data_IF_877559551948
#
_entry.id   IF_877559551948
#
_cell.length_a   1.000
_cell.length_b   1.000
_cell.length_c   1.000
_cell.angle_alpha   90.00
_cell.angle_beta   90.00
_cell.angle_gamma   90.00
#
_symmetry.space_group_name_H-M   'P 1'
#
loop_
_entity.id
_entity.type
_entity.pdbx_description
1 polymer ?
#
# COMPACT_ATOMS: atom_id res chain seq x y z
N UNK A 1 7.97 6.37 17.55
CA UNK A 1 9.24 5.50 18.77
C UNK A 1 10.22 5.29 17.78
N UNK A 2 11.28 5.74 17.95
CA UNK A 2 12.89 5.27 17.13
C UNK A 2 12.91 3.84 17.02
N UNK A 3 12.94 3.81 16.22
CA UNK A 3 13.21 2.27 15.31
C UNK A 3 14.70 1.99 15.94
N UNK A 4 15.26 0.76 16.82
CA UNK A 4 16.48 0.46 17.49
C UNK A 4 17.44 0.01 16.26
N UNK A 5 18.79 1.02 17.02
CA UNK A 5 19.78 1.18 15.59
C UNK A 5 20.45 -0.78 15.41
N UNK A 6 20.43 -1.57 14.80
CA UNK A 6 21.59 -2.58 14.83
C UNK A 6 22.87 -2.14 15.30
N UNK A 7 22.98 -2.98 16.80
CA UNK A 7 24.20 -3.26 17.67
C UNK A 7 25.10 -4.31 16.51
N UNK A 8 25.93 -3.60 16.05
CA UNK A 8 26.89 -4.15 15.97
C UNK A 8 27.29 -5.03 14.36
N UNK A 9 26.94 -4.22 13.21
CA UNK A 9 27.40 -4.46 11.59
C UNK A 9 26.98 -5.71 11.40
N UNK A 10 25.91 -6.51 12.21
CA UNK A 10 25.38 -7.78 11.38
C UNK A 10 23.97 -7.33 11.73
N UNK A 11 23.29 -7.77 9.98
CA UNK A 11 22.07 -8.02 9.50
C UNK A 11 21.45 -8.72 10.78
N UNK A 12 20.25 -8.28 11.12
CA UNK A 12 19.55 -8.83 11.98
C UNK A 12 18.98 -10.43 11.31
N UNK A 13 18.91 -11.51 12.08
CA UNK A 13 19.11 -12.34 11.98
C UNK A 13 17.08 -12.39 12.16
N UNK A 14 16.81 -13.67 11.35
CA UNK A 14 15.70 -13.84 12.09
C UNK A 14 15.29 -14.48 13.29
N UNK A 15 15.94 -14.68 13.89
CA UNK A 15 15.77 -15.37 15.22
C UNK A 15 16.34 -13.92 16.27
N UNK A 16 16.52 -12.71 16.21
CA UNK A 16 17.11 -11.74 17.18
C UNK A 16 15.59 -11.04 17.39
N UNK A 17 15.56 -11.07 18.37
CA UNK A 17 14.21 -10.43 19.25
C UNK A 17 13.35 -9.15 18.57
N UNK A 18 14.43 -8.42 18.03
CA UNK A 18 13.99 -6.97 17.42
C UNK A 18 13.38 -7.39 16.33
N UNK A 19 13.12 -8.43 15.77
CA UNK A 19 12.20 -9.19 14.80
C UNK A 19 10.89 -9.26 15.24
N UNK A 20 10.57 -9.71 16.33
CA UNK A 20 9.31 -10.45 17.24
C UNK A 20 8.36 -9.21 16.42
N UNK A 21 8.21 -7.93 16.51
CA UNK A 21 7.57 -6.98 15.98
C UNK A 21 6.78 -7.01 14.50
N UNK A 22 7.98 -7.99 13.32
CA UNK A 22 7.37 -8.70 12.31
C UNK A 22 6.77 -9.92 12.09
N UNK A 23 7.09 -10.56 13.40
CA UNK A 23 6.48 -12.20 13.06
C UNK A 23 4.74 -11.94 12.83
N UNK A 24 4.21 -11.32 12.99
CA UNK A 24 2.76 -11.63 12.82
C UNK A 24 2.75 -11.48 11.16
N UNK A 25 3.11 -10.37 10.61
CA UNK A 25 2.80 -10.18 9.31
C UNK A 25 3.82 -11.73 8.42
N UNK A 26 4.41 -11.70 8.77
CA UNK A 26 5.37 -12.99 8.24
C UNK A 26 4.56 -13.93 8.29
N UNK A 27 4.01 -14.14 9.40
CA UNK A 27 3.10 -15.52 9.58
C UNK A 27 1.75 -15.64 8.87
N UNK A 28 1.24 -14.06 8.75
CA UNK A 28 0.26 -13.80 7.63
C UNK A 28 1.03 -14.33 6.22
N UNK A 29 2.08 -13.98 5.81
CA UNK A 29 3.04 -14.37 4.31
C UNK A 29 3.18 -15.52 4.18
N UNK A 30 3.14 -16.57 4.86
CA UNK A 30 3.66 -17.75 5.14
C UNK A 30 2.24 -18.75 5.41
N UNK A 31 1.33 -17.86 5.49
CA UNK A 31 0.06 -18.65 5.88
C UNK A 31 -0.63 -18.63 4.39
N UNK A 32 -0.45 -17.54 3.58
CA UNK A 32 -1.45 -16.99 2.80
C UNK A 32 -0.88 -18.15 1.45
N UNK A 33 -2.62 -18.87 1.34
CA UNK A 33 -2.07 -20.04 0.13
C UNK A 33 -2.04 -19.04 -1.54
N UNK A 34 -2.82 -18.14 -1.81
CA UNK A 34 -2.52 -17.53 -2.69
C UNK A 34 -1.13 -17.20 -3.58
N UNK A 35 -0.20 -17.09 -2.84
CA UNK A 35 1.54 -16.20 -2.06
C UNK A 35 2.00 -17.87 -2.67
N UNK A 36 1.49 -18.49 -1.98
CA UNK A 36 2.13 -19.61 -1.48
C UNK A 36 1.93 -20.91 -2.43
N UNK A 37 1.20 -20.62 -3.40
CA UNK A 37 0.53 -21.74 -4.29
C UNK A 37 1.56 -22.72 -4.66
N UNK A 38 1.53 -24.03 -4.90
CA UNK A 38 2.59 -24.76 -5.37
C UNK A 38 2.25 -24.76 -6.91
N UNK A 39 1.85 -24.64 -8.01
CA UNK A 39 1.14 -23.93 -9.14
C UNK A 39 2.31 -22.69 -9.52
N UNK A 40 2.37 -21.87 -8.84
CA UNK A 40 3.00 -20.87 -9.30
C UNK A 40 4.23 -20.62 -10.07
N UNK A 41 5.15 -20.02 -10.82
CA UNK A 41 6.58 -20.06 -10.75
C UNK A 41 7.67 -19.61 -9.67
N UNK A 42 8.84 -20.09 -9.53
CA UNK A 42 9.35 -19.23 -8.04
C UNK A 42 9.42 -17.61 -8.60
N UNK A 43 9.53 -17.38 -10.06
CA UNK A 43 9.53 -15.84 -10.18
C UNK A 43 8.52 -15.20 -9.68
N UNK A 44 7.57 -15.63 -9.81
CA UNK A 44 5.85 -15.16 -9.43
C UNK A 44 5.91 -15.15 -7.87
N UNK A 45 6.03 -16.14 -7.18
CA UNK A 45 6.25 -16.17 -5.83
C UNK A 45 7.25 -15.25 -5.28
N UNK A 46 8.55 -14.98 -5.93
CA UNK A 46 9.58 -13.90 -5.37
C UNK A 46 9.00 -12.43 -5.34
N UNK A 47 8.22 -12.22 -6.68
CA UNK A 47 7.04 -11.04 -6.83
C UNK A 47 6.03 -11.01 -6.16
N UNK A 48 5.06 -12.11 -6.18
CA UNK A 48 4.17 -11.47 -4.59
C UNK A 48 5.01 -11.67 -3.67
N UNK A 49 6.24 -11.83 -3.14
CA UNK A 49 6.24 -11.87 -1.69
C UNK A 49 7.32 -10.61 -1.57
N UNK A 50 7.38 -9.74 -2.88
CA UNK A 50 8.19 -8.50 -2.44
C UNK A 50 7.09 -7.47 -2.35
N UNK A 51 5.81 -7.68 -2.75
CA UNK A 51 5.06 -6.52 -2.66
C UNK A 51 4.62 -6.28 -1.13
N UNK A 52 4.59 -7.19 -0.34
CA UNK A 52 4.50 -7.04 0.88
C UNK A 52 5.87 -6.50 1.95
N UNK A 53 5.80 -4.97 2.33
CA UNK A 53 6.47 -4.53 2.69
C UNK A 53 6.10 -3.38 3.33
N UNK A 54 6.95 -2.11 4.09
CA UNK A 54 7.26 -1.10 4.11
C UNK A 54 7.75 -0.49 3.30
N UNK A 55 7.14 0.88 2.70
CA UNK A 55 8.13 1.93 1.32
C UNK A 55 8.05 2.84 2.09
N UNK A 56 9.68 3.57 1.74
CA UNK A 56 9.54 5.34 1.55
C UNK A 56 9.14 5.86 0.54
N UNK A 57 7.88 6.79 0.75
CA UNK A 57 7.31 7.05 -0.10
C UNK A 57 7.66 9.04 -1.08
N UNK A 58 8.08 8.93 -2.08
CA UNK A 58 7.63 10.57 -2.52
C UNK A 58 6.53 10.63 -3.12
N UNK A 59 6.16 11.83 -2.43
CA UNK A 59 5.01 12.49 -3.64
C UNK A 59 5.61 13.40 -4.27
N UNK A 60 4.78 13.44 -5.94
CA UNK A 60 5.58 14.31 -7.11
C UNK A 60 5.54 15.69 -6.66
N UNK A 61 4.41 15.94 -6.68
CA UNK A 61 3.86 17.54 -6.30
C UNK A 61 5.11 18.07 -4.63
N UNK A 62 5.45 17.21 -3.91
CA UNK A 62 6.41 17.46 -2.62
C UNK A 62 7.92 16.68 -2.81
N UNK A 63 8.22 16.71 -4.59
CA UNK A 63 9.63 16.34 -5.07
C UNK A 63 10.82 16.77 -4.20
N UNK A 64 10.73 17.72 -3.94
CA UNK A 64 11.81 18.61 -2.22
C UNK A 64 11.88 18.15 -1.13
N UNK A 65 10.58 17.42 -0.80
CA UNK A 65 10.47 16.61 0.06
C UNK A 65 11.54 15.27 0.69
N UNK A 66 11.85 14.76 -1.02
CA UNK A 66 12.32 13.43 -0.82
C UNK A 66 11.46 12.06 -0.87
N UNK A 67 12.21 11.03 -0.03
CA UNK A 67 11.13 10.03 0.56
C UNK A 67 10.82 10.27 2.03
N UNK A 68 10.02 11.24 1.91
CA UNK A 68 9.38 12.19 3.54
C UNK A 68 8.37 10.78 3.91
N UNK A 69 7.57 10.30 2.97
CA UNK A 69 6.04 9.32 3.71
C UNK A 69 6.61 7.91 4.03
N UNK A 70 5.34 7.50 4.36
CA UNK A 70 5.55 5.90 4.30
C UNK A 70 4.12 5.21 3.91
N UNK A 71 4.38 4.45 3.56
CA UNK A 71 3.42 3.32 2.65
C UNK A 71 3.42 1.52 3.41
N UNK A 72 2.30 0.64 3.85
CA UNK A 72 2.96 -0.42 4.27
C UNK A 72 1.86 -1.15 3.46
N UNK A 73 2.38 -2.01 2.85
CA UNK A 73 1.26 -2.93 2.15
C UNK A 73 1.47 -4.52 2.72
N UNK A 74 0.40 -4.97 3.14
CA UNK A 74 -0.13 -6.54 3.88
C UNK A 74 -1.18 -7.53 3.03
N UNK A 75 -0.76 -8.67 2.50
CA UNK A 75 -2.00 -9.32 1.63
C UNK A 75 -3.15 -10.13 2.57
N UNK A 76 -3.75 -10.28 2.06
CA UNK A 76 -4.91 -11.12 2.95
C UNK A 76 -5.63 -11.78 1.72
N UNK A 77 -5.68 -12.83 1.76
CA UNK A 77 -5.62 -13.85 0.45
C UNK A 77 -4.97 -13.33 -0.97
N UNK A 78 -6.25 -13.27 -1.62
CA UNK A 78 -5.68 -12.65 -3.16
C UNK A 78 -5.91 -10.75 -3.20
N UNK A 79 -6.11 -10.21 -1.71
CA UNK A 79 -6.13 -8.72 -1.92
C UNK A 79 -4.96 -7.78 -1.21
N UNK A 80 -4.82 -6.74 -1.38
CA UNK A 80 -3.43 -6.35 -0.81
C UNK A 80 -4.00 -5.43 -0.10
N UNK A 81 -3.86 -4.85 1.66
CA UNK A 81 -4.55 -3.97 2.39
C UNK A 81 -3.23 -3.21 2.59
N UNK A 82 -3.00 -1.71 2.48
CA UNK A 82 -2.50 -0.90 2.97
C UNK A 82 -2.47 0.05 4.08
N UNK A 83 -1.83 0.66 4.44
CA UNK A 83 -1.73 2.02 5.07
C UNK A 83 -0.64 3.11 4.56
N UNK A 84 -1.12 4.39 4.45
CA UNK A 84 -0.17 5.54 4.09
C UNK A 84 -0.37 6.58 5.17
N UNK A 85 0.96 6.96 5.04
CA UNK A 85 0.82 8.53 6.03
C UNK A 85 1.90 9.44 5.20
N UNK A 86 0.85 10.36 4.63
CA UNK A 86 1.16 11.19 3.90
C UNK A 86 1.00 12.94 4.16
N UNK A 87 1.54 12.68 5.69
CA UNK A 87 1.60 14.10 6.32
C UNK A 87 0.32 14.58 6.54
N UNK A 88 -0.08 15.13 6.03
CA UNK A 88 -1.53 16.40 5.92
C UNK A 88 -2.69 14.78 5.68
N UNK A 89 -2.85 14.14 5.00
CA UNK A 89 -3.32 12.62 5.14
C UNK A 89 -3.01 11.63 5.46
N UNK A 90 -3.99 10.76 6.40
CA UNK A 90 -3.96 9.44 6.36
C UNK A 90 -3.98 8.56 6.28
N UNK A 91 -3.93 7.11 5.88
CA UNK A 91 -5.19 6.47 5.95
C UNK A 91 -5.23 4.85 5.50
N UNK A 92 -5.96 4.17 5.12
CA UNK A 92 -6.23 2.94 5.07
C UNK A 92 -6.39 2.67 3.00
N UNK A 93 -5.81 1.52 2.71
CA UNK A 93 -5.99 1.77 1.13
C UNK A 93 -6.04 0.19 0.78
N UNK A 94 -7.06 -0.50 0.16
CA UNK A 94 -7.61 -2.29 -0.70
C UNK A 94 -7.73 -1.90 -2.00
N UNK A 95 -6.82 -2.51 -2.29
CA UNK A 95 -6.38 -3.08 -3.73
C UNK A 95 -7.83 -4.62 -3.84
N UNK A 96 -9.11 -4.03 -4.17
CA UNK A 96 -9.85 -5.54 -4.32
C UNK A 96 -9.40 -6.12 -5.64
N UNK A 97 -9.31 -7.27 -5.98
CA UNK A 97 -8.62 -8.06 -6.90
C UNK A 97 -7.10 -7.91 -6.58
N UNK A 98 -5.94 -8.23 -6.04
CA UNK A 98 -4.89 -8.12 -6.20
C UNK A 98 -4.31 -8.70 -7.62
N UNK A 99 -2.55 -8.77 -7.73
CA UNK A 99 -2.28 -9.26 -9.39
C UNK A 99 -2.92 -10.47 -9.13
N UNK A 100 -4.10 -10.47 -10.14
CA UNK A 100 -5.02 -11.49 -10.72
C UNK A 100 -4.18 -11.97 -11.97
N UNK A 101 -3.49 -10.64 -12.59
CA UNK A 101 -2.85 -10.80 -13.99
C UNK A 101 -1.60 -11.24 -13.97
N UNK A 102 -1.53 -12.21 -14.40
CA UNK A 102 0.60 -12.59 -14.38
C UNK A 102 1.22 -11.41 -14.70
N UNK A 103 2.34 -11.21 -13.51
CA UNK A 103 3.13 -9.88 -13.27
C UNK A 103 3.48 -9.92 -14.96
N UNK A 104 3.48 -8.57 -15.69
CA UNK A 104 3.94 -8.48 -16.67
C UNK A 104 5.50 -9.26 -17.17
N UNK A 105 5.42 -10.18 -17.96
CA UNK A 105 6.51 -11.12 -18.33
C UNK A 105 8.35 -10.00 -17.94
N UNK A 106 8.49 -10.60 -16.92
CA UNK A 106 9.65 -10.40 -16.45
C UNK A 106 10.89 -10.84 -17.74
N UNK A 107 11.31 -9.63 -18.25
CA UNK A 107 12.06 -9.75 -19.77
C UNK A 107 11.74 -10.84 -20.36
N UNK A 108 11.17 -11.28 -21.61
CA UNK A 108 11.11 -11.91 -22.38
C UNK A 108 11.25 -10.61 -23.65
N UNK A 109 12.32 -10.64 -24.15
CA UNK A 109 13.31 -10.94 -24.87
C UNK A 109 14.77 -10.17 -23.95
N UNK A 110 15.33 -11.19 -23.20
CA UNK A 110 17.15 -10.38 -23.52
C UNK A 110 17.59 -10.78 -24.91
N UNK A 111 17.22 -10.71 -26.15
CA UNK A 111 17.27 -11.29 -27.48
C UNK A 111 16.72 -10.38 -28.57
N UNK A 112 15.86 -9.24 -28.16
CA UNK A 112 15.57 -8.65 -28.85
C UNK A 112 16.50 -7.38 -29.20
N UNK A 113 17.12 -7.16 -30.18
CA UNK A 113 18.00 -6.39 -30.51
C UNK A 113 17.00 -5.08 -30.49
N UNK A 114 15.86 -4.53 -30.38
CA UNK A 114 15.20 -3.49 -30.69
C UNK A 114 15.12 -2.52 -29.26
N UNK A 115 16.04 -1.08 -29.74
CA UNK A 115 16.10 -0.08 -28.52
C UNK A 115 15.11 0.74 -28.98
N UNK A 116 13.58 -0.12 -28.37
CA UNK A 116 12.45 0.84 -27.90
C UNK A 116 12.66 1.24 -26.53
N UNK A 117 13.31 2.14 -26.51
CA UNK A 117 13.32 3.22 -24.74
C UNK A 117 12.46 3.53 -24.06
N UNK A 118 11.27 2.88 -24.10
CA UNK A 118 9.75 2.99 -23.58
C UNK A 118 10.06 0.94 -23.15
N UNK A 119 10.40 0.74 -22.01
CA UNK A 119 9.77 -0.70 -21.76
C UNK A 119 8.46 -0.78 -21.58
N UNK A 120 8.14 -2.01 -21.20
CA UNK A 120 7.00 -2.24 -21.23
C UNK A 120 6.22 -1.39 -19.90
N UNK A 121 4.56 -0.75 -20.26
CA UNK A 121 3.68 -0.16 -20.00
C UNK A 121 3.62 -0.43 -18.56
N UNK A 122 3.62 0.20 -17.30
CA UNK A 122 3.56 -0.26 -16.28
C UNK A 122 1.75 -0.76 -15.75
N UNK A 123 2.11 -2.22 -15.23
CA UNK A 123 0.45 -2.68 -15.34
C UNK A 123 -0.01 -1.80 -13.79
N UNK A 124 -1.54 -0.95 -14.00
CA UNK A 124 -1.73 -0.83 -12.77
C UNK A 124 -3.27 -1.20 -12.42
N UNK A 125 -2.98 -1.44 -10.85
CA UNK A 125 -3.99 -1.85 -10.04
C UNK A 125 -5.18 -1.01 -9.33
N UNK A 126 -6.59 -1.14 -9.83
CA UNK A 126 -7.41 0.20 -8.92
C UNK A 126 -6.96 -0.69 -7.22
N UNK A 127 -7.61 0.48 -6.55
CA UNK A 127 -7.20 0.49 -5.11
C UNK A 127 -8.99 1.88 -4.65
N UNK A 128 -9.22 1.23 -3.65
CA UNK A 128 -10.16 2.24 -2.78
C UNK A 128 -9.38 2.71 -1.57
N UNK A 129 -9.69 3.76 -0.92
CA UNK A 129 -8.97 3.96 0.21
C UNK A 129 -9.86 4.85 0.97
N UNK A 130 -9.47 4.95 2.42
CA UNK A 130 -10.09 5.76 3.59
C UNK A 130 -9.41 6.73 3.87
N UNK A 131 -9.54 7.45 4.94
CA UNK A 131 -8.82 8.34 5.46
C UNK A 131 -9.15 9.55 6.29
N UNK A 132 -8.01 9.95 6.59
CA UNK A 132 -8.74 11.48 7.69
C UNK A 132 -7.55 12.56 7.03
N UNK A 133 -7.68 13.80 7.26
CA UNK A 133 -6.63 15.04 6.94
C UNK A 133 -6.73 15.64 8.27
N UNK A 134 -5.48 16.30 8.43
CA UNK A 134 -4.89 16.79 9.63
C UNK A 134 -5.53 18.35 9.37
N UNK A 135 -5.87 18.74 8.33
CA UNK A 135 -6.72 20.18 8.07
C UNK A 135 -8.55 19.52 8.38
N UNK A 136 -9.17 18.48 8.74
CA UNK A 136 -10.09 18.31 9.12
C UNK A 136 -10.20 17.35 9.81
N UNK A 137 -9.69 17.13 11.22
CA UNK A 137 -9.78 16.31 12.07
C UNK A 137 -10.42 15.18 12.34
N UNK A 138 -11.60 16.11 12.34
CA UNK A 138 -12.99 15.51 12.58
C UNK A 138 -14.17 14.88 11.67
N UNK A 139 -13.70 14.89 10.46
CA UNK A 139 -14.06 14.42 9.23
C UNK A 139 -13.36 12.78 8.42
N UNK A 140 -14.05 12.16 8.27
CA UNK A 140 -13.64 11.32 7.78
C UNK A 140 -14.06 11.30 6.03
N UNK A 141 -12.71 10.70 5.00
CA UNK A 141 -13.19 10.73 4.11
C UNK A 141 -13.10 9.50 3.43
N UNK A 142 -14.08 8.99 2.97
CA UNK A 142 -14.44 7.40 3.06
C UNK A 142 -15.76 7.41 1.54
N UNK A 143 -15.96 8.96 0.97
CA UNK A 143 -16.82 8.44 -0.54
C UNK A 143 -15.84 8.07 -1.45
N UNK A 144 -16.84 6.68 -1.85
CA UNK A 144 -15.69 5.93 -3.14
C UNK A 144 -16.31 6.33 -3.93
N UNK A 145 -16.52 8.01 -4.62
CA UNK A 145 -16.65 8.26 -5.28
C UNK A 145 -15.65 9.19 -5.80
N UNK A 146 -14.91 9.52 -4.72
CA UNK A 146 -13.33 10.29 -4.99
C UNK A 146 -12.37 9.51 -3.98
N UNK A 147 -12.63 8.56 -3.36
CA UNK A 147 -11.56 7.91 -2.85
C UNK A 147 -10.98 6.67 -3.32
N UNK A 148 -10.43 6.94 -4.40
CA UNK A 148 -9.94 6.01 -5.79
C UNK A 148 -8.80 6.17 -5.78
N UNK A 149 -7.79 5.53 -6.44
CA UNK A 149 -6.43 5.34 -7.09
C UNK A 149 -5.90 4.10 -7.90
N UNK A 150 -4.75 4.39 -8.44
CA UNK A 150 -4.06 3.22 -9.19
C UNK A 150 -2.71 3.02 -8.49
N UNK A 151 -2.37 1.80 -8.56
CA UNK A 151 -0.64 1.13 -7.77
C UNK A 151 -0.32 0.58 -9.07
N UNK A 152 0.83 0.46 -9.25
CA UNK A 152 1.66 -0.26 -9.58
C UNK A 152 2.59 -0.85 -8.47
N UNK A 153 3.26 -2.04 -8.86
CA UNK A 153 3.70 -3.11 -8.70
C UNK A 153 5.19 -3.51 -9.42
N UNK A 154 6.14 -2.35 -9.11
CA UNK A 154 7.23 -3.34 -9.86
C UNK A 154 8.17 -4.04 -9.09
N UNK A 155 9.49 -4.45 -9.71
CA UNK A 155 10.25 -5.20 -9.09
C UNK A 155 10.53 -5.09 -7.75
N UNK A 156 11.04 -4.02 -7.63
CA UNK A 156 11.86 -3.24 -6.54
C UNK A 156 11.17 -2.17 -5.75
N UNK A 157 10.03 -1.33 -6.33
CA UNK A 157 9.11 -0.07 -6.22
C UNK A 157 7.83 -0.42 -6.50
N UNK A 158 7.38 0.81 -6.18
CA UNK A 158 6.12 1.05 -6.19
C UNK A 158 5.30 2.14 -6.94
N UNK A 159 4.63 2.66 -7.94
CA UNK A 159 4.49 3.82 -8.61
C UNK A 159 2.76 3.51 -8.22
N UNK A 160 2.41 4.99 -8.69
CA UNK A 160 0.57 5.17 -8.82
C UNK A 160 0.33 6.41 -8.74
N UNK A 161 -0.92 6.98 -8.39
CA UNK A 161 -1.47 7.91 -7.70
C UNK A 161 -2.66 7.65 -7.16
N UNK A 162 -3.39 8.77 -6.25
CA UNK A 162 -4.50 8.72 -5.36
C UNK A 162 -5.42 9.78 -6.57
N UNK A 163 -6.56 9.43 -6.43
CA UNK A 163 -8.07 10.66 -6.87
C UNK A 163 -8.31 11.20 -5.58
N UNK A 164 -8.58 12.86 -5.85
CA UNK A 164 -9.70 12.98 -4.87
C UNK A 164 -8.50 14.08 -4.35
N UNK A 165 -9.09 14.51 -3.35
CA UNK A 165 -8.97 15.49 -2.41
C UNK A 165 -7.20 15.21 -1.51
N UNK A 166 -6.43 14.45 -1.69
CA UNK A 166 -5.08 14.46 -1.38
C UNK A 166 -4.14 14.75 -2.26
N UNK A 167 -4.88 15.13 -3.51
CA UNK A 167 -3.87 15.43 -4.89
C UNK A 167 -3.39 17.08 -4.58
N UNK A 168 -4.87 17.76 -4.24
CA UNK A 168 -4.83 19.17 -4.62
C UNK A 168 -5.79 20.09 -3.82
N UNK A 169 -6.38 19.23 -2.64
CA UNK A 169 -7.59 19.77 -2.25
C UNK A 169 -8.98 19.74 -3.19
N UNK A 170 -8.88 19.62 -4.56
CA UNK A 170 -9.49 19.34 -5.59
C UNK A 170 -10.20 18.10 -6.16
N UNK A 171 -11.48 17.92 -6.01
CA UNK A 171 -12.05 16.07 -6.25
C UNK A 171 -11.53 15.57 -7.17
N UNK A 172 -10.73 16.24 -8.54
CA UNK A 172 -10.37 16.30 -9.62
C UNK A 172 -8.76 15.53 -9.62
N UNK A 173 -8.25 15.84 -8.95
CA UNK A 173 -6.53 16.26 -8.53
C UNK A 173 -5.90 14.90 -8.62
N UNK A 174 -5.03 14.41 -9.49
CA UNK A 174 -3.78 13.40 -8.60
C UNK A 174 -3.12 13.80 -8.26
N UNK A 175 -2.37 12.63 -7.11
CA UNK A 175 -1.10 12.14 -6.44
C UNK A 175 -0.90 11.73 -6.50
N UNK A 176 0.31 11.50 -7.62
CA UNK A 176 1.24 10.97 -7.81
C UNK A 176 2.29 10.35 -6.78
N UNK A 177 2.65 9.25 -6.82
CA UNK A 177 3.64 9.13 -5.79
C UNK A 177 4.33 7.79 -6.44
N UNK A 178 5.70 7.84 -5.73
CA UNK A 178 6.99 6.72 -5.80
C UNK A 178 6.89 5.89 -5.01
N UNK A 179 7.36 4.97 -4.21
CA UNK A 179 7.69 3.74 -3.32
C UNK A 179 9.00 3.50 -3.49
N UNK A 180 9.61 3.12 -2.48
CA UNK A 180 11.15 2.09 -2.35
C UNK A 180 11.05 1.57 -0.99
N UNK A 181 11.58 0.49 -1.01
CA UNK A 181 12.14 -0.58 0.03
C UNK A 181 12.61 0.03 0.39
N UNK A 182 12.86 0.22 2.00
CA UNK A 182 13.90 0.10 2.79
C UNK A 182 15.29 -0.80 2.79
N UNK A 183 16.64 -0.55 2.83
CA UNK A 183 17.34 -1.25 2.54
C UNK A 183 17.30 -2.45 3.55
N UNK A 184 17.54 -4.12 2.99
CA UNK A 184 17.30 -5.04 4.22
C UNK A 184 16.23 -5.48 3.46
N UNK A 185 15.76 -6.78 4.13
CA UNK A 185 14.39 -7.66 4.51
C UNK A 185 13.62 -6.40 4.25
N UNK A 186 12.33 -7.02 3.44
CA UNK A 186 11.07 -6.90 3.02
C UNK A 186 10.69 -6.93 4.82
N UNK A 187 9.68 -5.87 5.26
CA UNK A 187 9.43 -5.65 6.80
C UNK A 187 7.95 -4.88 7.16
N UNK A 188 7.10 -5.32 7.49
CA UNK A 188 6.11 -5.19 8.28
C UNK A 188 5.44 -5.25 9.58
N UNK A 189 5.85 -4.07 10.41
CA UNK A 189 5.62 -3.86 11.48
C UNK A 189 4.52 -4.29 12.09
N UNK A 190 3.34 -4.54 11.74
CA UNK A 190 1.84 -4.48 11.78
C UNK A 190 1.35 -5.73 11.22
N UNK A 191 0.31 -6.20 11.94
CA UNK A 191 -0.38 -7.39 11.44
C UNK A 191 -1.56 -7.26 10.43
N UNK A 192 -2.11 -8.65 9.61
CA UNK A 192 -3.02 -7.85 8.62
C UNK A 192 -3.94 -7.68 9.53
N UNK A 193 -4.64 -8.06 10.62
CA UNK A 193 -5.96 -7.45 11.35
C UNK A 193 -6.27 -6.07 11.42
N UNK A 194 -4.75 -5.59 12.16
CA UNK A 194 -4.84 -4.04 12.75
C UNK A 194 -5.01 -2.95 11.34
N UNK A 195 -4.89 -3.79 9.90
CA UNK A 195 -4.84 -3.13 8.77
C UNK A 195 -6.72 -2.91 8.41
N UNK A 196 -7.36 -3.96 8.93
CA UNK A 196 -8.59 -4.51 8.50
C UNK A 196 -9.19 -3.56 9.48
N UNK A 197 -9.18 -3.13 10.91
CA UNK A 197 -9.62 -2.94 11.91
C UNK A 197 -9.32 -1.35 11.52
N UNK A 198 -8.45 -0.83 11.24
CA UNK A 198 -8.38 0.63 10.54
C UNK A 198 -8.91 1.07 9.93
N UNK A 199 -9.53 -0.20 9.15
CA UNK A 199 -10.66 0.16 7.34
C UNK A 199 -11.79 0.36 7.87
N UNK A 200 -12.28 -0.45 8.88
CA UNK A 200 -13.68 -0.84 9.61
C UNK A 200 -13.87 0.54 10.38
N UNK A 201 -12.91 1.19 11.56
CA UNK A 201 -12.86 2.71 12.16
C UNK A 201 -13.19 3.30 10.73
N UNK A 202 -12.82 3.69 10.38
CA UNK A 202 -13.15 4.51 8.90
C UNK A 202 -14.43 4.56 8.19
N UNK A 203 -14.88 3.34 8.40
CA UNK A 203 -16.18 2.93 7.82
C UNK A 203 -17.64 3.78 8.40
N UNK A 204 -17.08 4.28 9.26
CA UNK A 204 -18.32 5.04 10.35
C UNK A 204 -19.22 6.46 9.84
N UNK A 205 -20.45 6.25 9.84
CA UNK A 205 -21.19 7.77 9.29
C UNK A 205 -21.69 7.27 8.00
N UNK A 206 -22.71 6.15 7.39
CA UNK A 206 -24.20 6.49 6.71
C UNK A 206 -25.64 6.30 7.37
N UNK A 207 -25.41 5.76 8.69
CA UNK A 207 -26.86 5.47 9.04
C UNK A 207 -27.39 6.17 10.10
N UNK A 208 -26.96 7.29 10.98
CA UNK A 208 -27.18 8.22 11.93
C UNK A 208 -27.43 9.73 11.29
N UNK A 209 -28.10 10.07 10.25
CA UNK A 209 -28.80 10.72 9.82
C UNK A 209 -30.26 10.64 9.43
N UNK A 210 -30.98 9.60 10.30
CA UNK A 210 -32.58 9.82 10.65
C UNK A 210 -32.87 11.01 10.90
N UNK A 211 -33.75 11.92 9.63
CA UNK A 211 -34.19 12.86 9.63
C UNK A 211 -35.56 12.71 10.54
N UNK A 212 -35.87 13.46 12.16
CA UNK A 212 -36.34 12.96 12.65
C UNK A 212 -37.48 14.29 12.26
N UNK A 213 -38.47 14.07 11.75
CA UNK A 213 -39.50 15.00 11.22
C UNK A 213 -40.31 15.73 12.89
N UNK A 214 -40.09 17.35 11.97
CA UNK A 214 -40.46 17.58 13.47
C UNK A 214 -42.10 17.59 13.82
N UNK A 215 -42.67 16.97 14.45
CA UNK A 215 -44.63 17.42 14.89
C UNK A 215 -45.14 18.43 14.29
N UNK A 216 -45.57 17.72 13.30
CA UNK A 216 -46.67 19.17 13.10
C UNK A 216 -47.61 19.04 14.45
N UNK A 217 -47.63 20.86 14.26
CA UNK A 217 -48.45 21.38 15.47
C UNK A 217 -49.86 21.35 14.39
#
# INVERSE_FOLDING_TARGET
MANPRPQNGNYYTQTDPAMDKYRPAWDTLKANSFVNNPSLSDRDRIYLRSIQGTYKVKLEHLADRGHGFQMMLVWDYDRIWGVFDFGSYKGVLMVDHGPDREPPEFSRDVDSDEEDEAGPDPIYFDFTWRGTSSHMPDTIINNSLITKGKIAFGTSEISGYFEGPIADGRPEGRCNFHGQPPFGPRRVPRNLESFIDDWNELNIFEEDESFRPEPTS
#
